data_IF_478708397855
#
_entry.id   IF_478708397855
#
_cell.length_a   1.000
_cell.length_b   1.000
_cell.length_c   1.000
_cell.angle_alpha   90.00
_cell.angle_beta   90.00
_cell.angle_gamma   90.00
#
_symmetry.space_group_name_H-M   'P 1'
#
loop_
_entity.id
_entity.type
_entity.pdbx_description
1 polymer ?
#
# COMPACT_ATOMS: atom_id res chain seq x y z
N UNK A 1 -2.53 -4.21 -11.61
CA UNK A 1 -1.48 -3.57 -10.76
C UNK A 1 -1.83 -3.29 -9.41
N UNK A 2 -2.77 -3.90 -9.06
CA UNK A 2 -3.64 -3.94 -7.46
C UNK A 2 -2.22 -4.84 -6.62
N UNK A 3 -1.95 -5.83 -7.07
CA UNK A 3 -0.65 -6.97 -6.65
C UNK A 3 0.10 -6.27 -6.21
N UNK A 4 1.22 -5.11 -6.97
CA UNK A 4 2.17 -4.81 -6.99
C UNK A 4 2.32 -3.45 -5.34
N UNK A 5 1.10 -3.01 -6.05
CA UNK A 5 0.02 -1.43 -4.90
C UNK A 5 0.35 -2.10 -3.58
N UNK A 6 0.08 -3.41 -3.15
CA UNK A 6 -0.59 -4.68 -1.92
C UNK A 6 0.74 -4.49 -1.60
N UNK A 7 1.52 -5.34 -2.48
CA UNK A 7 2.94 -5.01 -1.94
C UNK A 7 3.99 -4.29 -1.45
N UNK A 8 3.66 -3.11 -2.00
CA UNK A 8 4.42 -1.80 -1.63
C UNK A 8 3.58 -1.62 -0.57
N UNK A 9 2.49 -1.31 0.10
CA UNK A 9 1.95 -1.19 1.37
C UNK A 9 2.03 -1.93 2.44
N UNK A 10 2.65 -3.47 2.11
CA UNK A 10 3.37 -4.60 3.26
C UNK A 10 4.43 -4.40 3.26
N UNK A 11 5.18 -3.98 2.39
CA UNK A 11 6.63 -3.53 2.87
C UNK A 11 6.76 -2.45 3.30
N UNK A 12 6.38 -1.61 3.03
CA UNK A 12 6.19 -0.20 3.82
C UNK A 12 5.81 -0.25 5.58
N UNK A 13 4.67 -1.10 5.66
CA UNK A 13 4.14 -1.46 7.37
C UNK A 13 4.98 -2.42 7.76
N UNK A 14 5.68 -3.41 6.88
CA UNK A 14 6.92 -4.22 7.31
C UNK A 14 8.37 -3.64 7.83
N UNK A 15 8.74 -2.53 7.24
CA UNK A 15 9.84 -1.37 7.44
C UNK A 15 10.74 -2.15 6.16
N UNK A 16 10.19 -3.14 4.87
CA UNK A 16 11.00 -3.39 4.37
C UNK A 16 11.64 -2.41 3.05
N UNK A 17 10.25 -1.71 3.10
CA UNK A 17 10.60 -0.19 2.22
C UNK A 17 10.19 0.44 3.04
N UNK A 18 11.70 1.56 3.33
CA UNK A 18 11.34 2.63 4.09
C UNK A 18 11.35 4.09 3.60
N UNK A 19 10.93 4.70 4.00
CA UNK A 19 10.31 5.99 3.54
C UNK A 19 9.58 6.55 4.66
N UNK A 20 9.88 7.72 4.76
CA UNK A 20 9.35 9.00 6.10
C UNK A 20 8.28 9.03 6.41
N UNK A 21 7.77 9.29 4.57
CA UNK A 21 6.60 9.91 4.68
C UNK A 21 5.24 8.96 4.82
N UNK A 22 5.39 7.70 3.70
CA UNK A 22 4.38 6.38 3.85
C UNK A 22 4.58 5.27 4.75
N UNK A 23 5.48 5.63 5.84
CA UNK A 23 5.72 4.58 7.04
C UNK A 23 4.77 4.52 7.52
N UNK A 24 4.59 5.66 8.33
CA UNK A 24 3.74 6.10 9.51
C UNK A 24 2.18 5.64 9.28
N UNK A 25 1.59 6.02 7.64
CA UNK A 25 0.59 5.45 7.21
C UNK A 25 0.27 4.14 7.33
N UNK A 26 1.25 3.88 6.60
CA UNK A 26 1.21 2.22 6.34
C UNK A 26 1.03 1.21 7.72
N UNK A 27 1.97 1.84 8.50
CA UNK A 27 1.52 0.92 9.89
C UNK A 27 0.39 0.62 10.91
N UNK A 28 -0.68 1.63 10.53
CA UNK A 28 -2.20 1.53 10.81
C UNK A 28 -2.65 1.03 10.09
N UNK A 29 -2.79 0.80 8.87
CA UNK A 29 -3.37 -0.48 7.95
C UNK A 29 -3.37 -2.14 8.59
N UNK A 30 -4.51 -2.19 8.21
CA UNK A 30 -4.73 -3.23 7.78
C UNK A 30 -4.76 -4.40 7.04
N UNK A 31 -4.70 -5.76 6.68
CA UNK A 31 -4.63 -6.28 5.48
C UNK A 31 -5.95 -6.20 4.58
N UNK A 32 -6.90 -6.12 4.87
CA UNK A 32 -8.12 -5.54 4.21
C UNK A 32 -8.25 -4.33 3.99
N UNK A 33 -7.44 -2.98 4.76
CA UNK A 33 -7.50 -2.00 4.00
C UNK A 33 -6.39 -1.85 3.08
N UNK A 34 -5.72 -2.79 3.23
CA UNK A 34 -4.36 -2.46 2.22
C UNK A 34 -4.76 -3.50 0.60
N UNK A 35 -5.71 -4.09 1.28
CA UNK A 35 -6.19 -5.44 -0.17
C UNK A 35 -7.00 -4.17 -1.16
N UNK A 36 -7.97 -3.56 -0.20
CA UNK A 36 -8.85 -2.48 -0.23
C UNK A 36 -8.47 -1.32 -1.53
N UNK A 37 -7.55 -0.58 -0.68
CA UNK A 37 -6.76 0.18 -1.38
C UNK A 37 -5.65 0.17 -2.30
N UNK A 38 -5.33 -1.31 -2.45
CA UNK A 38 -4.73 -1.76 -3.99
C UNK A 38 -5.43 -1.60 -4.88
N UNK A 39 -7.12 -2.24 -4.88
CA UNK A 39 -7.94 -2.75 -5.90
C UNK A 39 -8.36 -0.77 -6.25
N UNK A 40 -8.63 -0.19 -5.21
CA UNK A 40 -8.70 1.26 -5.51
C UNK A 40 -8.37 1.82 -6.37
N UNK A 41 -6.90 1.91 -5.86
CA UNK A 41 -5.73 2.73 -6.69
C UNK A 41 -5.51 1.90 -8.24
N UNK A 42 -5.67 0.75 -8.82
CA UNK A 42 -5.33 -0.15 -9.32
C UNK A 42 -6.48 0.06 -10.47
N UNK A 43 -7.61 0.22 -10.06
CA UNK A 43 -9.03 0.24 -11.02
C UNK A 43 -9.00 1.99 -11.07
N UNK A 44 -7.92 2.99 -11.00
CA UNK A 44 -7.96 4.25 -11.13
C UNK A 44 -7.40 4.59 -12.44
N UNK A 45 -8.03 5.01 -13.86
CA UNK A 45 -6.91 5.38 -15.00
C UNK A 45 -5.66 6.16 -14.76
N UNK A 46 -4.56 5.50 -15.14
CA UNK A 46 -2.91 6.31 -15.36
C UNK A 46 -3.64 7.91 -16.22
N UNK A 47 -3.46 8.58 -15.71
CA UNK A 47 -3.15 9.79 -16.64
C UNK A 47 -2.06 10.07 -16.94
#
# INVERSE_FOLDING_TARGET
>A
HATYIEKQLKDFRGGFRQDATMAPFAKNLTDENIKELAAFYAAQPAK
#
